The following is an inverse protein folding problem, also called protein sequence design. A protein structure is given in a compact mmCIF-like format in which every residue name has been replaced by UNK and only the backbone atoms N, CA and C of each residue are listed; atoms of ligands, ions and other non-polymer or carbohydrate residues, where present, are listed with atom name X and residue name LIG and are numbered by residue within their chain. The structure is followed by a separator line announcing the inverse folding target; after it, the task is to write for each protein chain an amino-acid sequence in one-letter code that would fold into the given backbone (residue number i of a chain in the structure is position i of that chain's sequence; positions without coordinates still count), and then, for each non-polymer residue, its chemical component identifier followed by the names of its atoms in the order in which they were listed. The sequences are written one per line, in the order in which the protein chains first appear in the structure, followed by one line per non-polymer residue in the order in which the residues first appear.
data_IF_344833251477
#
_entry.id   IF_344833251477
#
_cell.length_a   1.000
_cell.length_b   1.000
_cell.length_c   1.000
_cell.angle_alpha   90.00
_cell.angle_beta   90.00
_cell.angle_gamma   90.00
#
_symmetry.space_group_name_H-M   'P 1'
#
loop_
_entity.id
_entity.type
_entity.pdbx_description
1 polymer ?
#
# COMPACT_ATOMS: atom_id res chain seq x y z
N UNK A 1 -8.75 -28.57 1.40
CA UNK A 1 -8.96 -28.01 0.02
C UNK A 1 -7.22 -27.91 0.06
N UNK A 2 -6.95 -28.46 -0.75
CA UNK A 2 -5.57 -28.04 -1.03
C UNK A 2 -5.19 -27.15 -1.68
N UNK A 3 -4.08 -26.45 -1.24
CA UNK A 3 -3.46 -24.86 -2.16
C UNK A 3 -3.10 -25.70 -3.32
N UNK A 4 -3.84 -24.52 -4.72
CA UNK A 4 -3.17 -25.37 -5.92
C UNK A 4 -2.30 -25.18 -6.20
N UNK A 5 -0.91 -25.73 -6.12
CA UNK A 5 -0.05 -25.10 -6.80
C UNK A 5 0.48 -24.65 -8.12
N UNK A 6 0.83 -23.64 -8.17
CA UNK A 6 0.82 -22.45 -9.02
C UNK A 6 1.85 -23.33 -10.05
N UNK A 7 1.32 -22.99 -11.82
CA UNK A 7 2.37 -22.98 -12.82
C UNK A 7 3.91 -21.87 -12.95
N UNK A 8 4.94 -22.00 -12.78
CA UNK A 8 5.67 -21.81 -13.19
C UNK A 8 5.62 -20.06 -13.97
N UNK A 9 5.78 -18.58 -13.47
CA UNK A 9 5.94 -18.11 -14.88
C UNK A 9 7.20 -18.27 -15.48
N UNK A 10 7.54 -17.95 -16.75
CA UNK A 10 8.59 -18.18 -17.48
C UNK A 10 9.47 -16.70 -17.25
N UNK A 11 10.52 -17.06 -16.21
CA UNK A 11 11.06 -16.13 -15.94
C UNK A 11 12.43 -15.87 -17.16
N UNK A 12 12.64 -14.50 -17.23
CA UNK A 12 14.13 -14.35 -18.10
C UNK A 12 15.17 -14.33 -16.91
N UNK A 13 16.08 -15.24 -18.26
CA UNK A 13 17.14 -15.36 -17.05
C UNK A 13 18.36 -14.57 -16.20
N UNK A 14 18.74 -15.05 -14.94
CA UNK A 14 18.99 -13.52 -14.67
C UNK A 14 20.09 -12.76 -14.74
N UNK A 15 20.15 -11.50 -14.62
CA UNK A 15 21.32 -10.59 -15.58
C UNK A 15 22.56 -9.99 -14.01
N UNK A 16 23.33 -10.89 -13.77
CA UNK A 16 23.74 -10.56 -12.23
C UNK A 16 25.05 -9.29 -12.61
N UNK A 17 24.88 -8.84 -13.80
CA UNK A 17 25.76 -7.45 -14.28
C UNK A 17 25.44 -5.98 -13.90
N UNK A 18 26.32 -5.51 -13.44
CA UNK A 18 25.76 -4.14 -12.82
C UNK A 18 25.93 -3.09 -13.86
N UNK A 19 26.37 -2.88 -15.21
CA UNK A 19 26.23 -2.09 -16.54
C UNK A 19 25.04 -2.09 -16.70
N UNK A 20 23.93 -2.88 -16.87
CA UNK A 20 22.96 -3.08 -17.65
C UNK A 20 21.77 -2.65 -16.47
N UNK A 21 21.58 -1.47 -16.21
CA UNK A 21 20.43 -0.43 -15.94
C UNK A 21 19.45 -1.49 -15.05
N UNK A 22 19.78 -1.17 -13.64
CA UNK A 22 18.78 -1.68 -12.77
C UNK A 22 17.64 -3.04 -13.10
N UNK A 23 18.06 -3.83 -13.98
CA UNK A 23 16.98 -4.49 -14.36
C UNK A 23 17.45 -5.66 -14.67
N UNK A 24 17.27 -6.70 -13.19
CA UNK A 24 17.91 -7.74 -13.03
C UNK A 24 17.07 -9.28 -13.24
N UNK A 25 15.99 -9.12 -13.48
CA UNK A 25 15.12 -10.22 -13.15
C UNK A 25 14.03 -9.54 -13.69
N UNK A 26 13.29 -10.04 -15.01
CA UNK A 26 11.88 -9.75 -16.07
C UNK A 26 11.27 -10.81 -16.15
N UNK A 27 10.23 -10.49 -16.67
CA UNK A 27 8.43 -11.50 -17.38
C UNK A 27 8.35 -10.63 -18.48
N UNK A 28 7.88 -11.39 -19.22
CA UNK A 28 7.04 -11.06 -20.44
C UNK A 28 5.47 -11.27 -20.82
N UNK A 29 4.65 -10.24 -20.12
CA UNK A 29 3.30 -10.60 -19.43
C UNK A 29 2.45 -9.83 -20.61
N UNK A 30 1.69 -9.90 -20.88
CA UNK A 30 0.42 -9.42 -22.12
C UNK A 30 1.09 -8.78 -22.31
N UNK A 31 2.07 -8.86 -23.43
CA UNK A 31 2.71 -8.03 -24.41
C UNK A 31 3.34 -6.71 -24.03
N UNK A 32 3.72 -6.68 -22.24
CA UNK A 32 4.54 -6.07 -21.75
C UNK A 32 5.63 -6.49 -21.21
N UNK A 33 6.72 -5.98 -21.18
CA UNK A 33 8.30 -6.28 -20.38
C UNK A 33 8.06 -5.98 -19.01
N UNK A 34 7.90 -6.98 -17.86
CA UNK A 34 7.86 -6.40 -16.40
C UNK A 34 9.43 -6.86 -16.16
N UNK A 35 9.43 -5.79 -15.66
CA UNK A 35 10.89 -5.54 -14.39
C UNK A 35 10.99 -5.72 -13.45
N UNK A 36 12.18 -5.69 -12.19
CA UNK A 36 12.31 -5.71 -11.02
C UNK A 36 13.54 -4.66 -11.24
N UNK A 37 13.31 -3.17 -11.07
CA UNK A 37 13.88 -2.20 -10.79
C UNK A 37 14.66 -1.94 -9.77
N UNK A 38 14.62 -2.01 -8.91
CA UNK A 38 15.32 -1.82 -7.45
C UNK A 38 16.40 -2.78 -7.10
N UNK A 39 17.51 -2.32 -6.96
CA UNK A 39 18.81 -2.75 -6.35
C UNK A 39 18.25 -3.37 -4.99
N UNK A 40 18.68 -4.56 -4.22
CA UNK A 40 18.54 -5.23 -3.16
C UNK A 40 20.00 -4.99 -1.98
N UNK A 41 21.28 -5.23 -2.94
CA UNK A 41 22.18 -4.78 -1.92
C UNK A 41 22.25 -4.20 -0.50
N UNK A 42 22.56 -4.92 0.21
CA UNK A 42 23.15 -4.24 1.45
C UNK A 42 22.65 -2.66 1.74
N UNK A 43 24.47 -2.09 0.93
CA UNK A 43 24.74 -1.09 0.79
C UNK A 43 23.54 0.41 0.28
N UNK A 44 22.69 -0.73 -0.79
CA UNK A 44 21.31 0.17 -1.08
C UNK A 44 20.36 0.61 -0.42
N UNK A 45 19.94 -0.70 0.41
CA UNK A 45 19.03 -0.94 1.60
C UNK A 45 19.44 -0.05 2.36
N UNK A 46 20.41 0.27 3.03
CA UNK A 46 21.60 1.00 4.14
C UNK A 46 21.28 2.56 3.86
N UNK A 47 21.33 2.75 2.67
CA UNK A 47 21.54 4.40 1.96
C UNK A 47 19.85 5.10 2.08
N UNK A 48 18.96 4.07 1.20
CA UNK A 48 17.71 4.21 1.60
C UNK A 48 16.84 4.56 2.68
N UNK A 49 17.55 3.96 3.56
CA UNK A 49 16.94 3.99 5.45
C UNK A 49 17.82 5.52 6.06
N UNK A 50 18.73 5.28 5.47
CA UNK A 50 19.86 7.15 5.76
C UNK A 50 18.67 7.79 5.03
N UNK A 51 18.10 7.68 3.80
CA UNK A 51 17.78 9.23 3.42
C UNK A 51 16.50 9.13 4.20
N UNK A 52 15.37 7.78 4.66
CA UNK A 52 14.09 8.30 4.87
C UNK A 52 14.39 9.15 6.47
N UNK A 53 15.55 8.05 7.48
CA UNK A 53 16.12 8.93 8.36
C UNK A 53 16.43 10.34 8.09
N UNK A 54 17.22 11.27 7.27
CA UNK A 54 17.53 12.28 6.80
C UNK A 54 16.60 13.25 6.40
N UNK A 55 15.49 12.70 5.75
CA UNK A 55 14.39 13.32 5.44
C UNK A 55 13.25 13.32 6.51
N UNK A 56 13.60 12.78 7.73
CA UNK A 56 12.66 12.86 8.60
C UNK A 56 13.01 13.90 10.02
N UNK A 57 14.41 13.98 9.53
CA UNK A 57 15.25 14.81 10.84
C UNK A 57 15.24 16.33 10.17
N UNK A 58 15.43 15.93 8.68
CA UNK A 58 15.04 17.44 8.23
C UNK A 58 13.49 18.37 8.27
N UNK A 59 12.03 17.39 8.48
CA UNK A 59 11.10 17.93 8.85
C UNK A 59 11.13 18.37 10.23
N UNK A 60 11.63 17.40 11.43
CA UNK A 60 11.79 17.66 12.91
C UNK A 60 12.68 19.22 12.80
N UNK A 61 13.83 18.81 11.83
CA UNK A 61 14.82 20.26 12.41
C UNK A 61 14.23 21.68 12.06
N UNK A 62 13.76 21.59 11.01
CA UNK A 62 12.76 22.89 10.19
C UNK A 62 11.50 22.76 11.03
N UNK A 63 10.95 22.07 11.60
CA UNK A 63 9.92 22.50 12.77
C UNK A 63 10.37 23.14 14.35
N UNK A 64 11.65 22.09 14.39
CA UNK A 64 12.09 22.60 15.75
C UNK A 64 12.62 23.94 15.65
N UNK A 65 13.16 24.45 14.82
CA UNK A 65 13.93 25.75 14.05
C UNK A 65 12.47 26.72 14.26
N UNK A 66 11.74 26.51 13.44
CA UNK A 66 10.52 27.59 13.42
C UNK A 66 10.15 27.68 14.71
N UNK A 67 9.57 26.81 15.24
CA UNK A 67 8.92 27.13 16.71
C UNK A 67 10.24 27.74 17.26
N UNK A 68 11.17 27.31 17.61
CA UNK A 68 12.31 27.60 18.64
C UNK A 68 12.52 29.33 18.17
N UNK A 69 12.65 29.46 16.88
CA UNK A 69 12.89 31.16 16.84
C UNK A 69 11.65 31.69 16.99
N UNK A 70 10.38 31.46 16.69
CA UNK A 70 9.38 32.23 16.95
C UNK A 70 9.15 32.49 18.53
N UNK A 71 9.31 31.13 19.12
CA UNK A 71 9.46 31.48 20.39
C UNK A 71 10.50 32.41 21.36
N UNK A 72 11.19 32.34 20.79
CA UNK A 72 12.74 32.99 21.10
C UNK A 72 12.19 34.95 20.87
N UNK A 73 11.59 35.16 19.98
CA UNK A 73 11.23 36.14 19.04
C UNK A 73 10.30 36.77 20.15
N UNK A 74 9.09 35.83 20.49
CA UNK A 74 7.70 36.22 21.45
C UNK A 74 8.34 36.86 22.76
N UNK A 75 9.45 35.66 23.20
CA UNK A 75 9.75 36.08 24.62
C UNK A 75 10.51 37.39 24.72
N UNK A 76 11.37 37.86 23.98
CA UNK A 76 12.29 38.89 24.13
C UNK A 76 11.14 40.08 23.48
N UNK A 77 10.55 40.13 23.16
CA UNK A 77 9.16 41.24 22.68
C UNK A 77 8.67 41.35 24.28
N UNK A 78 8.42 40.22 24.64
CA UNK A 78 7.67 40.11 26.35
C UNK A 78 8.26 40.94 27.41
N UNK A 79 9.92 40.69 27.24
CA UNK A 79 10.64 40.42 27.92
C UNK A 79 10.98 42.48 28.12
N UNK A 80 11.16 42.81 26.70
CA UNK A 80 11.70 44.46 26.47
C UNK A 80 10.38 45.29 26.23
N UNK A 81 9.00 44.80 26.78
CA UNK A 81 7.93 45.71 26.87
C UNK A 81 7.77 46.41 25.73
N UNK A 82 8.19 45.80 24.11
CA UNK A 82 8.46 46.26 23.06
C UNK A 82 6.84 45.98 22.35
N UNK A 83 6.11 45.82 22.51
CA UNK A 83 4.59 45.50 22.09
C UNK A 83 4.21 46.33 21.24
N UNK A 84 4.19 47.55 21.40
CA UNK A 84 3.69 48.52 20.88
C UNK A 84 4.51 49.03 19.20
N UNK A 85 5.54 48.18 19.40
CA UNK A 85 6.47 48.64 18.02
C UNK A 85 6.07 47.57 17.09
N UNK A 86 5.73 47.15 17.06
CA UNK A 86 5.47 46.02 16.09
C UNK A 86 4.53 46.15 15.16
N UNK A 87 3.54 46.84 15.21
CA UNK A 87 2.72 47.60 14.67
C UNK A 87 3.38 48.73 13.39
N UNK A 88 4.74 49.47 13.85
CA UNK A 88 5.12 50.18 12.98
C UNK A 88 5.97 49.90 11.84
N UNK A 89 6.00 50.54 10.79
CA UNK A 89 6.75 50.71 9.44
C UNK A 89 7.99 50.04 9.68
N UNK A 90 8.77 51.24 10.62
CA UNK A 90 10.05 51.58 11.18
C UNK A 90 10.33 50.11 11.39
N UNK A 91 9.92 49.41 12.40
CA UNK A 91 10.35 48.24 13.04
C UNK A 91 10.51 47.30 11.89
N UNK A 92 9.64 47.19 11.04
CA UNK A 92 10.15 46.11 9.98
C UNK A 92 11.30 46.43 8.67
N UNK A 93 11.28 47.50 8.50
CA UNK A 93 11.76 47.70 7.60
C UNK A 93 12.92 48.87 7.55
N UNK A 94 13.31 49.54 8.65
CA UNK A 94 14.66 50.77 9.32
C UNK A 94 15.64 49.95 9.27
N UNK A 95 15.95 49.30 10.33
CA UNK A 95 17.51 48.71 10.76
C UNK A 95 17.47 47.24 10.95
N UNK A 96 18.19 46.65 10.15
CA UNK A 96 18.33 44.76 10.76
C UNK A 96 18.59 45.09 12.15
N UNK A 97 17.88 45.03 13.18
CA UNK A 97 17.68 44.44 14.59
C UNK A 97 17.52 43.16 14.39
N UNK A 98 18.53 42.18 15.49
CA UNK A 98 18.05 40.87 15.48
C UNK A 98 17.00 40.03 15.99
N UNK A 99 16.13 41.16 16.29
CA UNK A 99 14.44 40.75 16.38
C UNK A 99 13.81 40.36 15.09
N UNK A 100 14.65 41.21 13.88
CA UNK A 100 13.75 41.09 12.61
C UNK A 100 14.03 39.79 12.01
N UNK A 101 15.57 39.45 12.11
CA UNK A 101 16.03 38.66 11.31
C UNK A 101 15.05 37.47 12.53
N UNK A 102 15.24 37.09 13.72
CA UNK A 102 14.78 35.82 13.56
C UNK A 102 12.75 35.88 13.55
N UNK A 103 12.78 36.72 13.06
CA UNK A 103 11.16 36.42 12.60
C UNK A 103 11.26 36.00 10.63
N UNK A 104 12.33 36.73 9.99
CA UNK A 104 12.46 36.12 9.26
C UNK A 104 13.05 34.82 8.71
N UNK A 105 14.32 34.41 9.43
CA UNK A 105 14.55 32.79 9.67
C UNK A 105 13.67 32.06 10.23
N UNK A 106 12.40 32.38 11.14
CA UNK A 106 11.46 31.49 11.42
C UNK A 106 10.34 31.53 10.27
N UNK A 107 10.17 32.69 9.62
CA UNK A 107 9.33 32.45 8.27
C UNK A 107 10.11 31.19 6.92
N UNK A 108 11.09 31.91 6.92
CA UNK A 108 11.93 30.96 5.95
C UNK A 108 11.74 29.21 6.19
N UNK A 109 12.21 28.89 7.52
CA UNK A 109 11.76 28.10 7.82
C UNK A 109 10.48 27.47 7.46
N UNK A 110 9.19 28.06 7.67
CA UNK A 110 8.24 27.97 7.55
C UNK A 110 7.89 27.55 6.52
N UNK A 111 7.99 28.32 5.58
CA UNK A 111 8.27 28.31 3.95
C UNK A 111 8.74 26.95 3.50
N UNK A 112 10.23 26.75 3.93
CA UNK A 112 11.14 25.17 3.95
C UNK A 112 10.12 24.35 4.06
N UNK A 113 9.42 23.96 5.17
CA UNK A 113 8.52 22.85 5.87
C UNK A 113 7.31 23.02 4.53
N UNK A 114 6.68 24.10 4.09
CA UNK A 114 5.81 23.69 3.19
C UNK A 114 5.96 23.17 1.92
N UNK A 115 7.34 24.01 1.08
CA UNK A 115 7.59 23.14 -0.13
C UNK A 115 7.71 22.14 0.00
N UNK A 116 8.64 21.38 1.10
CA UNK A 116 8.97 19.87 1.61
C UNK A 116 7.79 18.92 1.30
N UNK A 117 6.90 19.67 1.86
CA UNK A 117 5.52 18.68 2.07
C UNK A 117 4.89 18.62 1.07
N UNK A 118 5.14 19.57 0.44
CA UNK A 118 4.58 19.48 -1.85
C UNK A 118 5.62 18.41 -2.22
N UNK A 119 7.11 19.03 -2.47
CA UNK A 119 7.75 17.74 -3.00
C UNK A 119 7.60 16.27 -2.88
N UNK A 120 7.39 16.23 -1.21
CA UNK A 120 7.25 14.49 -0.48
C UNK A 120 6.15 14.12 -1.37
N UNK A 121 5.36 14.21 -1.91
CA UNK A 121 4.20 13.34 -2.91
C UNK A 121 5.07 13.00 -3.79
N UNK A 122 5.51 11.93 -3.33
CA UNK A 122 6.49 10.47 -4.29
C UNK A 122 4.90 9.92 -5.20
N UNK A 123 4.88 9.86 -6.46
CA UNK A 123 3.35 9.17 -6.88
C UNK A 123 4.19 8.02 -7.19
N UNK A 124 3.57 7.17 -6.02
CA UNK A 124 3.25 5.43 -6.52
C UNK A 124 2.47 4.87 -8.13
N UNK A 125 3.49 4.56 -8.32
CA UNK A 125 2.66 4.29 -9.41
C UNK A 125 1.72 3.02 -9.74
N UNK A 126 0.81 3.24 -10.42
CA UNK A 126 -0.47 1.99 -10.30
C UNK A 126 -0.02 1.19 -11.05
N UNK A 127 -0.75 -0.06 -10.63
CA UNK A 127 -0.58 -1.36 -11.06
C UNK A 127 -0.95 -1.44 -12.74
N UNK A 128 -1.44 -1.93 -13.97
CA UNK A 128 -2.00 -1.63 -14.82
C UNK A 128 -3.35 -1.35 -14.81
N UNK A 129 -3.94 -0.82 -15.48
CA UNK A 129 -5.86 -1.12 -15.35
C UNK A 129 -6.00 -2.50 -16.16
N UNK A 130 -6.87 -3.05 -15.24
CA UNK A 130 -7.92 -4.20 -16.02
C UNK A 130 -8.29 -4.37 -16.72
N UNK A 131 -7.86 -5.02 -18.07
CA UNK A 131 -8.32 -5.06 -19.15
C UNK A 131 -9.22 -6.47 -19.17
N UNK A 132 -10.68 -6.04 -18.92
CA UNK A 132 -11.58 -7.44 -19.38
C UNK A 132 -11.50 -8.35 -20.75
N UNK A 133 -10.70 -7.58 -22.00
CA UNK A 133 -10.45 -8.09 -23.11
C UNK A 133 -9.67 -9.25 -23.20
N UNK A 134 -8.68 -8.80 -22.05
CA UNK A 134 -7.32 -9.73 -22.15
C UNK A 134 -7.62 -11.09 -21.75
N UNK A 135 -8.86 -11.45 -20.90
CA UNK A 135 -9.29 -12.50 -20.14
C UNK A 135 -9.65 -13.68 -20.93
N UNK A 136 -9.95 -13.04 -22.55
CA UNK A 136 -10.68 -14.09 -23.20
C UNK A 136 -9.37 -14.97 -24.26
N UNK A 137 -8.26 -14.30 -23.88
CA UNK A 137 -6.89 -14.83 -25.23
C UNK A 137 -5.88 -15.32 -23.90
N UNK A 138 -6.11 -16.02 -22.86
CA UNK A 138 -5.28 -16.52 -22.06
C UNK A 138 -3.74 -17.12 -22.73
N UNK A 139 -3.97 -17.87 -24.10
CA UNK A 139 -3.24 -18.43 -24.63
C UNK A 139 -2.28 -17.52 -25.06
N UNK A 140 -2.47 -16.15 -25.34
CA UNK A 140 -1.44 -15.19 -26.06
C UNK A 140 -0.90 -13.98 -24.68
N UNK A 141 -1.04 -14.79 -23.26
CA UNK A 141 -0.23 -13.85 -22.21
C UNK A 141 0.89 -14.11 -22.10
N UNK A 142 1.79 -15.09 -22.29
CA UNK A 142 2.47 -15.54 -22.13
C UNK A 142 3.74 -15.28 -23.29
N UNK A 143 4.25 -14.23 -23.42
CA UNK A 143 5.86 -13.99 -24.58
C UNK A 143 6.59 -14.43 -24.29
N UNK A 144 6.69 -15.44 -26.00
CA UNK A 144 7.87 -16.51 -26.16
C UNK A 144 9.41 -15.13 -26.21
N UNK A 145 9.96 -15.11 -25.21
CA UNK A 145 10.83 -14.25 -25.03
C UNK A 145 11.90 -15.00 -24.28
N UNK A 146 13.04 -15.91 -24.46
CA UNK A 146 13.68 -17.02 -23.91
C UNK A 146 15.29 -16.18 -23.52
N UNK A 147 15.32 -14.99 -24.54
CA UNK A 147 16.58 -13.61 -23.96
C UNK A 147 15.88 -12.06 -23.25
N UNK A 148 16.83 -11.56 -22.91
CA UNK A 148 16.33 -10.05 -22.56
C UNK A 148 16.97 -9.61 -23.87
N UNK A 149 18.07 -9.81 -24.75
CA UNK A 149 18.10 -8.99 -26.37
C UNK A 149 17.23 -9.11 -27.16
N UNK A 150 15.87 -10.00 -26.91
CA UNK A 150 14.62 -10.39 -28.20
C UNK A 150 13.73 -9.49 -26.83
N UNK A 151 13.53 -9.77 -25.69
CA UNK A 151 12.82 -8.97 -25.31
C UNK A 151 12.90 -7.22 -25.06
N UNK A 152 14.27 -7.15 -25.15
CA UNK A 152 14.43 -5.08 -25.28
C UNK A 152 14.08 -4.73 -26.36
N UNK A 153 14.57 -5.30 -27.89
CA UNK A 153 14.51 -5.15 -29.33
C UNK A 153 13.05 -5.56 -29.59
N UNK A 154 11.95 -6.39 -28.81
CA UNK A 154 10.68 -6.24 -28.98
C UNK A 154 9.79 -5.67 -28.08
N UNK A 155 10.10 -5.20 -27.04
CA UNK A 155 9.36 -4.12 -26.23
C UNK A 155 10.07 -2.54 -26.22
N UNK A 156 9.37 -1.78 -26.77
CA UNK A 156 8.80 -0.72 -27.18
C UNK A 156 9.60 0.25 -25.79
N UNK A 157 10.32 1.16 -25.35
CA UNK A 157 10.36 1.82 -23.64
C UNK A 157 9.02 1.93 -23.07
N UNK A 158 8.08 1.94 -23.51
CA UNK A 158 6.31 2.11 -23.68
C UNK A 158 5.77 1.08 -22.71
N UNK A 159 6.43 -0.10 -23.10
CA UNK A 159 5.73 -1.25 -22.86
C UNK A 159 6.60 -1.86 -21.72
N UNK A 160 7.44 -1.18 -21.41
CA UNK A 160 8.50 -1.74 -19.98
C UNK A 160 8.16 -1.31 -18.95
N UNK A 161 7.70 -1.60 -17.81
CA UNK A 161 7.34 -1.63 -16.46
C UNK A 161 8.01 -2.04 -15.34
N UNK A 162 8.02 -1.19 -14.46
CA UNK A 162 9.16 -1.48 -13.26
C UNK A 162 8.10 -2.01 -11.77
N UNK A 163 7.91 -2.96 -11.83
CA UNK A 163 6.95 -3.05 -10.42
C UNK A 163 7.72 -2.90 -9.19
N UNK A 164 8.58 -2.41 -9.21
CA UNK A 164 9.14 -1.87 -7.43
C UNK A 164 8.20 -0.53 -7.23
N UNK A 165 8.28 -0.15 -8.59
CA UNK A 165 7.43 1.24 -8.27
C UNK A 165 5.87 1.08 -8.21
N UNK A 166 4.95 -0.44 -8.16
CA UNK A 166 3.87 -0.23 -7.71
C UNK A 166 4.21 -0.83 -6.91
N UNK A 167 4.95 -1.12 -5.91
CA UNK A 167 5.34 -1.88 -4.42
C UNK A 167 4.63 -0.72 -3.73
N UNK A 168 4.01 -1.38 -2.75
CA UNK A 168 3.45 0.13 -1.40
C UNK A 168 4.95 -0.60 -0.88
N UNK A 169 5.03 0.74 0.33
CA UNK A 169 6.42 1.38 0.80
C UNK A 169 6.86 -0.06 2.12
N UNK A 170 5.88 -0.60 2.36
CA UNK A 170 5.19 -1.72 3.33
C UNK A 170 6.04 -3.21 2.66
N UNK A 171 5.39 -3.15 1.29
CA UNK A 171 5.77 -4.21 0.50
C UNK A 171 7.11 -4.56 0.43
N UNK A 172 7.37 -3.19 -0.36
CA UNK A 172 9.31 -2.96 -0.25
C UNK A 172 10.38 -3.07 0.82
N UNK A 173 9.21 -3.01 2.36
CA UNK A 173 10.46 -3.08 3.65
C UNK A 173 10.41 -4.70 4.17
N UNK A 174 9.20 -5.29 3.59
CA UNK A 174 9.47 -7.01 3.91
C UNK A 174 10.19 -7.10 2.79
N UNK A 175 10.16 -7.32 1.81
CA UNK A 175 11.39 -7.96 0.64
C UNK A 175 13.09 -7.31 1.31
N UNK A 176 13.10 -6.16 1.67
CA UNK A 176 14.30 -5.50 2.31
C UNK A 176 14.90 -5.96 3.03
N UNK A 177 13.55 -6.20 4.58
CA UNK A 177 14.12 -7.00 5.97
C UNK A 177 13.84 -8.65 5.31
N UNK A 178 13.61 -9.35 4.51
CA UNK A 178 14.15 -10.95 3.98
C UNK A 178 15.72 -10.88 3.58
N UNK A 179 15.95 -9.97 2.85
CA UNK A 179 16.97 -9.90 2.40
C UNK A 179 17.80 -9.42 3.10
N UNK A 180 18.11 -8.41 4.40
CA UNK A 180 19.10 -8.51 5.58
C UNK A 180 18.49 -9.24 6.16
N UNK A 181 17.84 -10.77 6.26
CA UNK A 181 17.70 -11.86 7.48
C UNK A 181 18.62 -12.86 6.28
N UNK A 182 18.36 -12.89 5.95
CA UNK A 182 19.59 -13.60 4.98
C UNK A 182 21.01 -13.43 5.16
N UNK A 183 21.30 -11.88 4.76
CA UNK A 183 23.08 -11.57 4.67
C UNK A 183 22.74 -12.02 6.56
N UNK A 184 22.18 -11.70 7.38
CA UNK A 184 22.15 -11.80 9.05
C UNK A 184 22.54 -13.36 9.35
N UNK A 185 22.16 -14.35 8.53
CA UNK A 185 22.06 -15.82 8.91
C UNK A 185 23.31 -16.26 7.65
N UNK A 186 23.81 -15.58 6.71
CA UNK A 186 24.80 -16.12 5.99
C UNK A 186 24.44 -17.05 4.99
N UNK A 187 23.09 -17.17 4.65
CA UNK A 187 22.58 -17.88 3.39
C UNK A 187 23.06 -17.66 1.85
N UNK A 188 22.96 -18.81 1.19
CA UNK A 188 23.45 -18.47 -0.13
C UNK A 188 22.52 -17.91 -1.01
N UNK A 189 20.88 -17.48 -0.94
CA UNK A 189 20.00 -17.10 -1.60
C UNK A 189 18.76 -16.84 -0.83
N UNK A 190 18.34 -15.82 -0.82
CA UNK A 190 16.82 -15.19 -0.05
C UNK A 190 16.34 -16.50 -0.44
N UNK A 191 15.73 -17.23 0.14
CA UNK A 191 14.48 -18.43 0.05
C UNK A 191 13.09 -17.68 0.98
N UNK A 192 12.54 -18.83 0.38
CA UNK A 192 10.83 -18.47 0.90
C UNK A 192 10.69 -18.06 2.09
N UNK A 193 11.49 -19.15 3.16
CA UNK A 193 11.52 -18.88 4.13
C UNK A 193 11.98 -17.40 4.90
N UNK A 194 12.94 -16.95 4.37
CA UNK A 194 13.35 -15.56 4.79
C UNK A 194 12.04 -14.44 4.67
N UNK A 195 11.24 -14.67 3.35
CA UNK A 195 10.67 -13.76 2.64
C UNK A 195 9.58 -13.52 3.99
N UNK A 196 8.62 -15.11 3.92
CA UNK A 196 7.60 -15.25 5.22
C UNK A 196 7.91 -14.61 6.52
N UNK A 197 9.21 -14.93 7.36
CA UNK A 197 9.51 -14.34 8.63
C UNK A 197 9.46 -12.98 8.52
N UNK A 198 9.85 -12.12 7.13
CA UNK A 198 9.66 -11.03 7.47
C UNK A 198 8.21 -10.70 7.32
N UNK A 199 7.18 -11.24 6.18
CA UNK A 199 5.93 -10.77 6.16
C UNK A 199 5.45 -10.82 7.40
N UNK A 200 5.48 -11.80 8.40
CA UNK A 200 4.88 -11.48 9.77
C UNK A 200 5.05 -10.72 10.54
N UNK A 201 6.19 -9.73 10.40
CA UNK A 201 6.74 -8.58 10.90
C UNK A 201 5.74 -6.71 10.11
N UNK A 202 5.47 -6.99 9.82
CA UNK A 202 4.19 -6.50 8.88
C UNK A 202 3.21 -6.22 9.25
N UNK A 203 2.54 -5.11 9.68
CA UNK A 203 1.03 -4.86 10.70
C UNK A 203 -0.37 -5.74 10.13
N UNK A 204 0.12 -5.27 8.26
CA UNK A 204 -1.07 -5.94 7.45
C UNK A 204 -1.10 -7.29 7.64
N UNK A 205 0.07 -8.33 7.81
CA UNK A 205 0.23 -9.70 7.48
C UNK A 205 -0.26 -9.91 9.13
N UNK A 206 0.36 -9.56 9.88
CA UNK A 206 -0.05 -9.31 11.90
C UNK A 206 -0.94 -9.67 12.13
N UNK A 207 -2.24 -8.48 11.33
CA UNK A 207 -3.69 -8.55 11.59
C UNK A 207 -4.11 -9.81 10.87
N UNK A 208 -3.71 -10.25 9.61
CA UNK A 208 -4.29 -11.32 8.79
C UNK A 208 -4.23 -13.05 10.06
N UNK A 209 -3.07 -12.94 10.50
CA UNK A 209 -2.69 -14.30 11.43
C UNK A 209 -3.65 -13.92 12.36
N UNK A 210 -3.68 -12.82 13.46
CA UNK A 210 -4.65 -12.41 14.42
C UNK A 210 -5.95 -12.45 14.17
N UNK A 211 -6.21 -12.63 13.27
CA UNK A 211 -7.80 -12.73 12.69
C UNK A 211 -8.15 -14.49 12.51
N UNK A 212 -7.08 -14.87 11.78
CA UNK A 212 -6.81 -16.20 11.76
C UNK A 212 -6.92 -17.21 13.78
N UNK A 213 -6.74 -16.55 14.58
CA UNK A 213 -6.74 -16.45 16.10
C UNK A 213 -4.68 -17.23 16.06
N UNK A 214 -4.22 -16.61 15.34
CA UNK A 214 -2.70 -17.37 15.42
C UNK A 214 -1.86 -15.81 15.69
N UNK A 215 -1.15 -16.25 17.10
CA UNK A 215 -0.42 -14.87 17.50
C UNK A 215 1.20 -14.87 16.27
N UNK A 216 1.65 -13.97 16.02
CA UNK A 216 2.16 -14.20 14.67
C UNK A 216 3.82 -14.31 15.20
N UNK A 217 3.70 -13.20 16.55
CA UNK A 217 5.13 -13.75 17.21
C UNK A 217 6.14 -15.09 17.55
N UNK A 218 5.03 -16.04 17.95
CA UNK A 218 4.99 -17.50 18.20
C UNK A 218 5.34 -17.97 16.97
N UNK A 219 4.87 -17.99 15.58
CA UNK A 219 5.26 -18.31 14.65
C UNK A 219 6.57 -17.80 13.89
N UNK A 220 6.87 -17.00 13.99
CA UNK A 220 8.04 -16.09 13.82
C UNK A 220 9.09 -16.50 15.35
N UNK A 221 9.00 -17.06 16.04
CA UNK A 221 10.12 -17.34 17.09
C UNK A 221 10.23 -19.21 16.87
N UNK A 222 8.94 -20.01 16.05
CA UNK A 222 9.24 -21.36 15.42
C UNK A 222 10.40 -21.34 14.01
N UNK A 223 9.81 -20.52 13.28
CA UNK A 223 10.20 -20.29 12.10
C UNK A 223 12.19 -19.85 12.53
N UNK A 224 12.35 -18.80 13.37
CA UNK A 224 13.75 -18.54 14.07
C UNK A 224 14.59 -19.14 14.27
N UNK A 225 14.14 -20.80 14.86
CA UNK A 225 14.73 -21.77 15.06
C UNK A 225 15.60 -22.46 13.88
N UNK A 226 14.56 -22.30 12.96
CA UNK A 226 14.85 -23.13 11.87
C UNK A 226 16.63 -22.59 10.78
N UNK A 227 16.84 -21.43 11.32
CA UNK A 227 17.64 -20.83 10.25
C UNK A 227 19.39 -20.94 11.08
N UNK A 228 19.83 -22.17 10.31
CA UNK A 228 21.14 -22.00 10.40
C UNK A 228 21.98 -21.15 10.35
N UNK A 229 22.65 -20.63 11.17
CA UNK A 229 23.96 -19.44 11.13
C UNK A 229 24.98 -19.82 10.51
N UNK A 230 25.05 -19.54 9.22
CA UNK A 230 26.62 -19.91 8.64
C UNK A 230 27.67 -18.99 8.54
N UNK A 231 28.35 -18.38 9.41
CA UNK A 231 28.76 -17.70 9.95
C UNK A 231 29.98 -17.63 8.96
N UNK A 232 30.69 -18.45 8.64
CA UNK A 232 31.94 -18.22 6.78
C UNK A 232 31.62 -17.37 5.82
N UNK A 233 29.92 -17.22 5.24
CA UNK A 233 29.74 -16.10 3.83
C UNK A 233 29.43 -15.15 4.45
N UNK A 234 30.51 -14.47 4.28
CA UNK A 234 30.00 -12.74 4.00
C UNK A 234 29.57 -11.98 2.82
N UNK A 235 28.91 -12.72 1.82
CA UNK A 235 28.47 -11.86 0.51
C UNK A 235 28.32 -10.88 0.87
N UNK A 236 28.80 -10.10 -0.03
CA UNK A 236 28.31 -8.58 -0.40
C UNK A 236 26.90 -8.24 -1.03
N UNK A 237 26.45 -9.07 -1.71
CA UNK A 237 25.12 -9.40 -2.16
C UNK A 237 24.66 -10.83 -2.45
N UNK A 238 23.74 -11.20 -1.42
CA UNK A 238 22.70 -12.22 -1.60
C UNK A 238 22.01 -12.13 -3.12
N UNK A 239 21.69 -13.41 -4.14
CA UNK A 239 20.96 -13.06 -4.93
C UNK A 239 19.28 -13.71 -4.37
N UNK A 240 18.14 -13.34 -5.24
CA UNK A 240 17.00 -14.22 -5.04
C UNK A 240 17.43 -15.65 -5.71
N UNK A 241 16.53 -16.27 -4.27
CA UNK A 241 16.58 -17.63 -5.20
C UNK A 241 15.13 -17.76 -6.27
N UNK A 242 15.23 -18.34 -7.22
CA UNK A 242 14.48 -18.20 -8.34
C UNK A 242 12.70 -18.60 -7.80
N UNK A 243 12.47 -19.35 -6.52
CA UNK A 243 11.08 -19.26 -6.03
C UNK A 243 10.15 -17.92 -5.54
N UNK A 244 11.59 -17.19 -5.05
CA UNK A 244 11.75 -15.64 -4.78
C UNK A 244 11.41 -14.46 -5.82
N UNK A 245 11.67 -15.36 -6.71
CA UNK A 245 11.13 -13.94 -7.95
C UNK A 245 10.05 -14.34 -8.55
N UNK A 246 9.90 -15.63 -8.23
CA UNK A 246 8.78 -16.33 -8.97
C UNK A 246 7.51 -15.81 -8.28
N UNK A 247 7.86 -15.64 -6.89
CA UNK A 247 6.35 -15.13 -5.73
C UNK A 247 6.36 -13.54 -5.86
N UNK A 248 7.17 -12.58 -6.31
CA UNK A 248 7.11 -11.19 -6.38
C UNK A 248 6.41 -10.71 -7.50
N UNK A 249 6.48 -11.72 -8.79
CA UNK A 249 5.66 -11.24 -10.35
C UNK A 249 4.23 -12.25 -10.50
N UNK A 250 4.62 -12.77 -9.46
CA UNK A 250 3.16 -13.94 -9.34
C UNK A 250 2.14 -12.89 -8.28
N UNK A 251 2.99 -12.08 -7.18
CA UNK A 251 2.16 -11.02 -6.44
C UNK A 251 1.38 -10.09 -7.30
N UNK A 252 2.24 -9.55 -8.37
CA UNK A 252 1.96 -8.55 -9.09
C UNK A 252 0.94 -9.07 -9.92
N UNK A 253 0.89 -10.35 -10.45
CA UNK A 253 -0.72 -11.02 -11.31
C UNK A 253 -2.11 -10.69 -10.43
N UNK A 254 -1.51 -11.22 -9.34
CA UNK A 254 -2.77 -11.09 -8.40
C UNK A 254 -3.09 -9.56 -7.62
N UNK A 255 -2.26 -8.80 -7.50
CA UNK A 255 -2.65 -7.75 -7.68
C UNK A 255 -3.32 -7.30 -8.91
N UNK A 256 -3.22 -7.65 -10.17
CA UNK A 256 -3.64 -6.98 -11.18
C UNK A 256 -5.25 -7.72 -11.07
N UNK A 257 -5.13 -9.52 -10.93
CA UNK A 257 -6.49 -9.92 -10.90
C UNK A 257 -7.45 -9.45 -9.94
N UNK A 258 -7.00 -9.02 -8.77
CA UNK A 258 -7.88 -7.97 -7.65
C UNK A 258 -8.38 -7.01 -8.13
N UNK A 259 -7.65 -6.39 -9.60
CA UNK A 259 -8.19 -5.02 -9.74
C UNK A 259 -7.54 -4.19 -8.52
N UNK A 260 -6.51 -4.20 -7.97
CA UNK A 260 -6.13 -3.30 -6.92
C UNK A 260 -4.44 -2.18 -7.92
N UNK A 261 -5.17 -1.14 -7.14
CA UNK A 261 -4.34 -0.30 -7.56
C UNK A 261 -2.10 -0.21 -7.32
N UNK A 262 -2.23 -0.98 -6.21
CA UNK A 262 -0.82 -1.40 -5.75
C UNK A 262 -0.34 -2.69 -5.50
N UNK A 263 0.40 -2.52 -5.72
CA UNK A 263 1.46 -4.54 -4.55
C UNK A 263 0.98 -4.13 -3.31
N UNK A 264 0.24 -4.65 -2.52
CA UNK A 264 0.08 -4.81 -1.05
C UNK A 264 0.83 -5.95 -0.26
N UNK A 265 0.92 -5.69 0.71
CA UNK A 265 1.72 -7.37 1.09
C UNK A 265 0.97 -8.18 1.50
N UNK A 266 -0.30 -7.54 1.16
CA UNK A 266 -1.49 -9.38 0.94
C UNK A 266 -1.07 -10.39 0.30
N UNK A 267 -0.63 -9.42 -1.34
CA UNK A 267 -0.58 -10.48 -2.32
C UNK A 267 0.82 -11.06 -2.53
N UNK A 268 1.32 -10.55 -1.93
CA UNK A 268 2.94 -11.06 -1.53
C UNK A 268 2.76 -12.30 -0.88
N UNK A 269 1.39 -12.14 0.46
CA UNK A 269 1.50 -13.48 1.27
C UNK A 269 0.84 -14.80 0.33
N UNK A 270 -0.45 -14.29 -0.83
CA UNK A 270 -1.11 -15.05 -1.02
C UNK A 270 -0.22 -15.83 -2.10
N UNK A 271 0.75 -14.87 -2.73
CA UNK A 271 1.87 -15.48 -3.65
C UNK A 271 2.84 -16.48 -3.11
N UNK A 272 3.15 -16.43 -1.85
CA UNK A 272 4.23 -17.06 -1.01
C UNK A 272 3.79 -18.15 -0.68
N UNK A 273 2.60 -18.55 -0.14
CA UNK A 273 1.88 -19.64 0.42
C UNK A 273 1.42 -20.69 -1.09
N UNK A 274 0.91 -20.16 -2.12
CA UNK A 274 0.70 -20.66 -3.43
C UNK A 274 2.31 -21.56 -4.18
N UNK A 275 3.43 -20.34 -3.65
CA UNK A 275 4.40 -20.70 -4.38
C UNK A 275 5.09 -22.20 -3.09
N UNK A 276 5.38 -22.37 -2.07
CA UNK A 276 6.00 -22.72 -1.52
C UNK A 276 5.34 -24.40 -0.70
N UNK A 277 5.53 -25.35 -1.16
CA UNK A 277 4.70 -26.09 -0.34
C UNK A 277 5.32 -26.79 1.01
N UNK A 278 6.21 -26.34 1.18
CA UNK A 278 6.85 -26.15 2.91
C UNK A 278 5.84 -25.65 4.04
N UNK A 279 5.25 -24.17 3.12
CA UNK A 279 4.87 -23.09 4.26
C UNK A 279 3.15 -23.61 3.67
N UNK A 280 3.19 -24.09 3.01
CA UNK A 280 1.69 -24.66 2.98
C UNK A 280 1.55 -25.93 4.59
N UNK A 281 2.35 -26.39 4.12
CA UNK A 281 2.56 -27.86 5.00
C UNK A 281 2.25 -27.22 6.75
N UNK A 282 2.93 -25.95 6.79
CA UNK A 282 3.05 -25.34 8.18
C UNK A 282 2.12 -24.55 8.29
N UNK A 283 1.40 -24.13 7.35
CA UNK A 283 -0.20 -23.49 7.44
C UNK A 283 -1.14 -24.84 7.85
N UNK A 284 -1.10 -25.29 7.12
CA UNK A 284 -2.25 -27.07 7.66
C UNK A 284 -1.82 -27.14 8.91
N UNK A 285 -0.61 -27.37 9.64
CA UNK A 285 -0.40 -27.77 10.80
C UNK A 285 -1.04 -27.24 11.86
N UNK A 286 -0.98 -25.69 11.78
CA UNK A 286 -1.50 -24.64 12.61
C UNK A 286 -3.22 -24.60 12.33
N UNK A 287 -3.37 -25.58 11.12
CA UNK A 287 -5.30 -25.36 10.75
C UNK A 287 -6.27 -24.45 9.90
N UNK A 288 -4.42 -23.57 9.17
CA UNK A 288 -5.09 -22.75 8.67
C UNK A 288 -5.17 -23.19 6.85
N UNK A 289 -6.60 -23.56 6.55
CA UNK A 289 -7.18 -23.84 4.89
C UNK A 289 -7.16 -22.38 4.06
N UNK A 290 -6.73 -22.81 3.02
CA UNK A 290 -6.98 -21.97 1.60
C UNK A 290 -7.80 -20.93 2.19
N UNK A 291 -9.00 -21.73 1.95
CA UNK A 291 -10.83 -20.93 2.14
C UNK A 291 -10.39 -19.64 3.54
N UNK A 292 -10.15 -19.65 4.16
CA UNK A 292 -9.62 -19.01 5.45
C UNK A 292 -8.98 -18.04 5.03
N UNK A 293 -7.49 -18.59 4.38
CA UNK A 293 -6.68 -17.61 4.02
C UNK A 293 -6.81 -16.23 3.22
N UNK A 294 -7.50 -17.37 2.38
CA UNK A 294 -8.18 -16.09 1.20
C UNK A 294 -9.40 -15.57 1.37
N UNK A 295 -10.39 -15.48 2.29
CA UNK A 295 -11.51 -14.87 2.64
C UNK A 295 -11.27 -14.11 3.76
N UNK A 296 -9.93 -13.73 4.73
CA UNK A 296 -9.26 -13.32 5.51
C UNK A 296 -8.58 -11.78 4.52
N UNK A 297 -7.84 -12.22 3.77
CA UNK A 297 -7.08 -11.65 2.43
C UNK A 297 -8.55 -10.76 1.72
N UNK A 298 -9.30 -11.51 1.08
CA UNK A 298 -10.27 -10.50 0.75
C UNK A 298 -10.93 -9.57 1.46
N UNK A 299 -11.01 -9.66 2.42
CA UNK A 299 -12.16 -8.91 3.92
C UNK A 299 -11.12 -7.57 4.35
N UNK A 300 -9.63 -7.93 3.74
CA UNK A 300 -9.02 -7.10 4.01
C UNK A 300 -8.96 -5.96 2.77
N UNK A 301 -8.82 -6.38 1.72
CA UNK A 301 -9.00 -5.36 0.58
C UNK A 301 -10.36 -5.16 0.23
N UNK A 302 -11.85 -5.25 0.27
CA UNK A 302 -12.26 -4.61 1.01
C UNK A 302 -12.62 -3.82 1.52
N UNK A 303 -11.95 -3.70 2.99
CA UNK A 303 -11.79 -2.78 4.39
C UNK A 303 -11.14 -1.76 3.45
N UNK A 304 -9.64 -1.86 2.59
CA UNK A 304 -8.39 -1.17 2.14
C UNK A 304 -9.46 -0.37 1.28
N UNK A 305 -10.40 -0.75 0.15
CA UNK A 305 -11.08 0.31 -0.67
C UNK A 305 -12.22 0.91 -0.30
N UNK A 306 -12.57 0.22 0.98
CA UNK A 306 -14.01 1.42 1.83
C UNK A 306 -13.35 2.40 2.54
N UNK A 307 -12.23 2.24 3.13
CA UNK A 307 -11.78 3.12 3.73
C UNK A 307 -10.96 4.17 2.65
N UNK A 308 -10.58 4.01 1.49
CA UNK A 308 -10.10 5.03 0.64
C UNK A 308 -11.37 5.67 -0.14
N UNK A 309 -12.60 4.45 -0.20
CA UNK A 309 -13.65 5.54 -0.92
C UNK A 309 -14.28 6.80 0.32
N UNK A 310 -14.34 6.21 0.88
CA UNK A 310 -14.62 7.07 2.56
C UNK A 310 -13.66 8.35 2.76
N UNK A 311 -12.30 8.07 2.77
CA UNK A 311 -11.13 9.41 2.48
C UNK A 311 -11.29 10.23 1.51
N UNK A 312 -11.44 9.83 0.08
CA UNK A 312 -12.09 10.27 -1.15
C UNK A 312 -13.37 11.04 -1.00
N UNK A 313 -14.18 10.33 -0.82
CA UNK A 313 -15.32 11.21 -0.37
C UNK A 313 -15.40 12.20 0.79
N UNK A 314 -14.97 12.26 1.73
CA UNK A 314 -14.78 12.93 3.30
C UNK A 314 -14.18 14.60 2.34
N UNK A 315 -12.83 14.20 1.71
CA UNK A 315 -12.40 15.06 1.14
C UNK A 315 -13.15 15.94 0.28
N UNK A 316 -13.95 15.37 -0.65
CA UNK A 316 -14.77 15.91 -2.07
C UNK A 316 -16.18 16.72 -1.04
N UNK A 317 -16.62 15.86 -0.27
CA UNK A 317 -17.47 16.51 0.75
C UNK A 317 -17.05 17.71 1.36
N UNK A 318 -15.62 18.29 1.78
CA UNK A 318 -15.16 19.35 2.75
C UNK A 318 -15.33 20.37 1.87
N UNK A 319 -15.31 20.54 0.81
CA UNK A 319 -15.51 21.71 -0.50
C UNK A 319 -17.08 22.11 -0.68
N UNK A 320 -17.85 20.91 -0.28
CA UNK A 320 -19.13 21.22 -0.06
C UNK A 320 -20.15 22.65 1.37
N UNK A 321 -21.42 23.01 1.02
CA UNK A 321 -21.08 24.20 1.78
C UNK A 321 -21.66 23.34 3.32
N UNK A 322 -21.41 24.15 4.65
CA UNK A 322 -21.81 23.53 5.57
C UNK A 322 -23.36 23.66 6.43
N UNK A 323 -24.10 24.51 5.79
CA UNK A 323 -25.17 24.99 6.07
C UNK A 323 -25.74 23.90 5.24
N UNK A 324 -27.68 23.84 5.74
CA UNK A 324 -28.30 22.60 5.12
C UNK A 324 -28.89 23.06 3.87
N UNK A 325 -30.20 21.79 3.54
CA UNK A 325 -30.35 21.93 1.96
C UNK A 325 -31.35 23.37 2.06
N UNK A 326 -31.65 23.96 3.30
CA UNK A 326 -32.48 25.54 3.31
C UNK A 326 -32.41 26.41 2.77
N UNK A 327 -31.04 26.51 2.23
CA UNK A 327 -30.59 27.32 1.03
C UNK A 327 -31.79 27.85 0.01
N UNK A 328 -32.41 26.62 -0.10
CA UNK A 328 -33.02 26.73 -1.34
C UNK A 328 -35.09 27.72 -0.33
N UNK A 329 -35.11 29.17 -0.51
CA UNK A 329 -36.44 29.84 -0.67
C UNK A 329 -37.14 29.24 -0.16
N UNK A 330 -37.51 28.02 -0.41
CA UNK A 330 -38.81 27.03 -0.31
C UNK A 330 -38.84 25.98 0.51
N UNK A 331 -37.88 26.25 1.51
CA UNK A 331 -38.04 24.89 3.14
C UNK A 331 -38.31 25.67 4.11
N UNK A 332 -39.49 25.53 4.50
CA UNK A 332 -39.91 26.48 6.27
C UNK A 332 -38.89 26.21 7.12
N UNK A 333 -38.64 27.19 7.51
CA UNK A 333 -37.28 26.33 8.62
C UNK A 333 -38.64 25.79 10.18
N UNK A 334 -37.80 25.07 10.30
CA UNK A 334 -38.28 24.49 11.35
C UNK A 334 -37.16 23.87 12.73
N UNK A 335 -37.16 25.13 13.82
CA UNK A 335 -36.81 25.20 14.76
C UNK A 335 -37.15 24.14 15.62
N UNK A 336 -38.11 23.84 15.71
CA UNK A 336 -38.51 22.53 16.64
C UNK A 336 -37.85 21.50 16.09
N UNK A 337 -38.09 20.86 15.07
CA UNK A 337 -37.70 19.57 14.25
C UNK A 337 -35.93 18.94 14.87
N UNK A 338 -35.27 20.81 14.04
CA UNK A 338 -34.40 20.61 14.23
C UNK A 338 -33.19 20.28 15.72
N UNK A 339 -34.18 20.91 17.04
CA UNK A 339 -33.87 20.61 18.24
C UNK A 339 -33.74 18.70 18.60
N UNK A 340 -34.89 18.05 17.98
CA UNK A 340 -35.51 16.80 18.54
C UNK A 340 -34.52 15.97 17.34
N UNK A 341 -33.94 16.17 16.41
CA UNK A 341 -33.99 15.44 15.50
C UNK A 341 -32.31 15.48 15.06
N UNK A 342 -31.41 14.92 14.28
CA UNK A 342 -29.95 14.97 13.14
C UNK A 342 -30.72 14.71 12.09
N UNK A 343 -30.16 15.85 11.01
CA UNK A 343 -30.29 15.78 9.34
C UNK A 343 -29.18 15.04 9.21
N UNK A 344 -29.72 13.46 8.96
CA UNK A 344 -29.21 12.39 8.53
C UNK A 344 -28.38 12.35 7.03
N UNK A 345 -29.18 13.65 6.15
CA UNK A 345 -28.76 14.14 4.40
C UNK A 345 -27.29 15.10 4.72
N UNK A 346 -27.47 16.26 5.61
CA UNK A 346 -26.43 16.64 6.05
C UNK A 346 -25.35 15.84 6.45
N UNK A 347 -25.55 15.07 7.39
CA UNK A 347 -24.21 13.90 7.97
C UNK A 347 -23.49 13.09 6.97
N UNK A 348 -24.68 12.60 5.96
CA UNK A 348 -24.53 12.02 4.75
C UNK A 348 -24.00 12.82 3.69
N UNK A 349 -23.89 13.76 3.14
CA UNK A 349 -23.07 14.81 2.99
C UNK A 349 -21.32 15.51 3.12
N UNK A 350 -21.43 14.84 4.24
CA UNK A 350 -19.84 14.96 5.16
C UNK A 350 -19.69 13.73 5.40
N UNK A 351 -20.04 13.08 4.42
CA UNK A 351 -19.11 11.08 4.77
C UNK A 351 -19.17 11.30 6.07
N UNK A 352 -20.52 11.22 6.90
CA UNK A 352 -20.18 11.10 8.30
C UNK A 352 -21.11 10.01 8.95
N UNK A 353 -22.03 8.99 7.82
CA UNK A 353 -22.63 7.78 7.49
C UNK A 353 -21.41 7.11 6.56
N UNK A 354 -21.53 5.89 7.25
CA UNK A 354 -20.92 4.41 6.61
C UNK A 354 -22.06 4.21 5.62
N UNK A 355 -21.44 3.35 4.50
CA UNK A 355 -22.00 3.00 3.23
C UNK A 355 -22.70 0.98 3.63
N UNK A 356 -23.97 1.55 3.75
CA UNK A 356 -24.89 0.03 4.10
C UNK A 356 -24.20 -1.32 2.81
N UNK A 357 -23.36 -2.25 3.52
CA UNK A 357 -23.67 -3.05 2.60
C UNK A 357 -23.89 -4.59 2.41
N UNK A 358 -25.10 -4.27 3.29
CA UNK A 358 -25.49 -5.80 3.73
C UNK A 358 -27.20 -5.86 3.27
N UNK A 359 -27.31 -4.40 2.35
CA UNK A 359 -28.94 -4.08 1.85
C UNK A 359 -28.95 -4.00 0.60
N UNK A 360 -28.17 -3.98 0.17
CA UNK A 360 -27.97 -3.46 -1.98
C UNK A 360 -28.29 -4.93 -2.46
N UNK A 361 -30.04 -5.40 -2.15
CA UNK A 361 -30.31 -6.07 -3.90
C UNK A 361 -30.77 -4.70 -5.20
N UNK A 362 -29.94 -5.01 -6.21
CA UNK A 362 -30.44 -4.33 -6.94
C UNK A 362 -31.47 -4.72 -7.53
N UNK A 363 -32.30 -3.89 -7.91
CA UNK A 363 -33.78 -4.21 -8.17
C UNK A 363 -33.45 -3.72 -9.74
N UNK A 364 -33.09 -4.42 -10.40
CA UNK A 364 -33.46 -4.18 -11.65
C UNK A 364 -32.32 -5.44 -12.78
N UNK A 365 -32.96 -6.93 -12.82
CA UNK A 365 -32.11 -8.10 -12.98
C UNK A 365 -31.39 -8.61 -11.91
N UNK A 366 -31.58 -9.79 -11.42
CA UNK A 366 -30.54 -10.93 -10.90
C UNK A 366 -29.67 -11.17 -12.25
N UNK A 367 -28.20 -10.56 -11.83
CA UNK A 367 -27.15 -11.55 -12.34
C UNK A 367 -26.42 -12.14 -11.25
N UNK A 368 -26.96 -12.95 -10.60
CA UNK A 368 -26.42 -13.98 -9.39
C UNK A 368 -25.03 -14.26 -9.81
N UNK A 369 -24.20 -13.67 -8.70
CA UNK A 369 -22.53 -13.90 -8.51
C UNK A 369 -22.94 -15.98 -8.28
N UNK A 370 -22.29 -16.60 -8.99
CA UNK A 370 -22.03 -17.84 -8.66
C UNK A 370 -20.80 -17.14 -7.80
N UNK A 371 -21.18 -17.65 -6.33
CA UNK A 371 -20.50 -18.60 -5.48
C UNK A 371 -21.66 -18.58 -4.03
N UNK A 372 -22.39 -20.00 -4.02
CA UNK A 372 -23.07 -20.26 -2.78
C UNK A 372 -22.54 -19.81 -1.74
N UNK A 373 -22.64 -19.55 -0.22
CA UNK A 373 -22.89 -19.65 1.08
C UNK A 373 -23.02 -18.70 2.24
N UNK A 374 -23.90 -17.74 1.52
CA UNK A 374 -24.57 -16.67 2.25
C UNK A 374 -25.91 -15.80 1.41
N UNK A 375 -27.25 -16.89 1.64
CA UNK A 375 -28.14 -15.78 0.89
C UNK A 375 -29.58 -16.83 1.49
N UNK A 376 -29.92 -17.47 2.67
CA UNK A 376 -30.69 -17.84 3.30
C UNK A 376 -31.87 -17.12 4.30
N UNK A 377 -31.37 -15.98 4.03
CA UNK A 377 -32.74 -15.15 5.14
C UNK A 377 -33.27 -13.80 4.07
N UNK A 378 -33.51 -13.89 3.08
CA UNK A 378 -34.54 -12.76 2.39
C UNK A 378 -35.42 -13.44 1.49
N UNK A 379 -36.85 -14.40 2.28
CA UNK A 379 -38.07 -13.97 1.64
C UNK A 379 -39.00 -13.79 2.55
N UNK A 380 -39.20 -12.88 2.65
CA UNK A 380 -40.90 -12.51 3.31
C UNK A 380 -41.57 -12.92 2.78
N UNK A 381 -42.65 -13.74 3.65
CA UNK A 381 -43.51 -14.97 3.57
C UNK A 381 -44.67 -14.03 2.24
N UNK A 382 -45.27 -14.94 0.98
CA UNK A 382 -46.06 -14.82 0.06
C UNK A 382 -45.40 -14.33 -1.26
N UNK A 383 -45.21 -15.41 -1.97
CA UNK A 383 -45.23 -15.10 -3.32
C UNK A 383 -44.66 -16.66 -4.22
N UNK A 384 -45.73 -17.18 -4.48
CA UNK A 384 -45.53 -18.63 -5.58
C UNK A 384 -44.41 -18.95 -6.35
N UNK A 385 -43.50 -20.01 -5.60
CA UNK A 385 -42.75 -20.71 -6.83
C UNK A 385 -43.11 -21.15 -7.56
N UNK A 386 -42.11 -20.42 -8.87
CA UNK A 386 -42.23 -20.42 -10.15
C UNK A 386 -40.77 -21.38 -10.41
N UNK A 387 -40.58 -22.49 -11.12
CA UNK A 387 -39.24 -23.29 -11.06
C UNK A 387 -38.57 -22.58 -12.50
N UNK A 388 -37.85 -22.29 -12.30
CA UNK A 388 -37.14 -21.50 -13.29
C UNK A 388 -36.61 -22.69 -14.28
N UNK A 389 -37.04 -22.77 -15.15
CA UNK A 389 -36.62 -24.01 -16.69
C UNK A 389 -35.07 -23.63 -16.83
N UNK A 390 -33.93 -24.21 -17.42
CA UNK A 390 -32.73 -24.30 -17.82
C UNK A 390 -32.64 -23.73 -19.45
N UNK A 391 -31.87 -23.23 -20.16
CA UNK A 391 -31.16 -23.62 -21.10
C UNK A 391 -29.86 -23.90 -21.17
#
# INVERSE_FOLDING_TARGET
MEFQSQTPLPLLPYRGQDTHRRMSVGVVLRNTLLFWGMSLTRGDIAFRRVRIWLERFELLGSVFFGVGLMSFFVWEIYDQERMADLLTFEFWWGSPALLTLLVWFSLTSWCFLLYRNIARKKEIHVVEQYDDTVLQNKEGMVGTADSWEQALATYKRKKRKDIARVATPDALRVIENAVLLAHRYGAESVSAWHVFYALLGSDSVASVFVRLGLPPKKIQAKIAGNFQKNAHRKAQAVPLSDDVQQIIFQAYEYAYEAKQEYLHVTELLSALVRQSVAIQELLYDLHVDESKLRNVIEWLRIRERLQKQHRAFQKAASRRSKYGLDKAMTAVATPFLNSFSQDLTLAAKFGRLEACATKCCPGGRPRCWQNEYYCRYCCPHGRRKRPCSYP
#
